data_IF_626995974004
#
_entry.id   IF_626995974004
#
_cell.length_a   1.000
_cell.length_b   1.000
_cell.length_c   1.000
_cell.angle_alpha   90.00
_cell.angle_beta   90.00
_cell.angle_gamma   90.00
#
_symmetry.space_group_name_H-M   'P 1'
#
loop_
_entity.id
_entity.type
_entity.pdbx_description
1 polymer ?
#
# COMPACT_ATOMS: atom_id res chain seq x y z
N UNK A 1 17.70 6.46 7.48
CA UNK A 1 16.00 6.95 7.84
C UNK A 1 16.10 6.85 9.03
N UNK A 2 14.84 7.96 9.80
CA UNK A 2 15.18 7.78 10.87
C UNK A 2 13.65 7.02 11.67
N UNK A 3 13.34 5.95 12.93
CA UNK A 3 12.61 6.06 13.68
C UNK A 3 11.83 6.87 13.91
N UNK A 4 10.59 6.83 14.70
CA UNK A 4 9.74 7.13 15.34
C UNK A 4 10.13 7.56 16.87
N UNK A 5 10.14 8.91 16.89
CA UNK A 5 10.58 9.06 18.74
C UNK A 5 9.37 8.39 19.08
N UNK A 6 9.27 8.43 20.99
CA UNK A 6 8.30 7.79 21.46
C UNK A 6 6.96 8.72 21.87
N UNK A 7 6.86 9.92 21.60
CA UNK A 7 6.34 10.93 21.44
C UNK A 7 5.16 10.91 20.05
N UNK A 8 5.93 10.70 18.75
CA UNK A 8 5.52 10.37 17.58
C UNK A 8 4.56 8.70 17.72
N UNK A 9 5.20 7.99 18.19
CA UNK A 9 4.67 6.40 18.57
C UNK A 9 3.21 6.70 19.00
N UNK A 10 3.06 7.18 20.14
CA UNK A 10 1.72 7.41 21.69
C UNK A 10 1.03 8.32 20.27
N UNK A 11 1.14 9.30 19.65
CA UNK A 11 0.98 10.19 18.55
C UNK A 11 -0.30 9.18 17.78
N UNK A 12 0.54 7.82 16.67
CA UNK A 12 0.17 7.60 16.04
C UNK A 12 -1.21 6.54 16.65
N UNK A 13 -0.77 6.24 17.98
CA UNK A 13 -1.91 5.11 18.99
C UNK A 13 -2.95 6.12 19.22
N UNK A 14 -2.86 7.07 19.53
CA UNK A 14 -3.85 7.69 20.07
C UNK A 14 -4.93 8.27 18.68
N UNK A 15 -4.45 8.21 17.44
CA UNK A 15 -5.10 8.18 16.07
C UNK A 15 -5.65 7.28 15.76
N UNK A 16 -5.65 5.66 16.74
CA UNK A 16 -6.12 4.37 16.42
C UNK A 16 -4.89 3.70 15.84
N UNK A 17 -3.76 4.21 14.72
CA UNK A 17 -3.22 3.35 14.32
C UNK A 17 -2.68 2.48 14.74
N UNK A 18 -2.58 0.85 14.09
CA UNK A 18 -2.16 -0.16 14.43
C UNK A 18 -0.67 -0.69 14.01
N UNK A 19 -0.26 -0.36 12.94
CA UNK A 19 1.09 -0.72 12.60
C UNK A 19 1.60 0.95 11.88
N UNK A 20 3.47 0.86 11.50
CA UNK A 20 3.45 2.06 10.81
C UNK A 20 4.57 1.50 9.87
N UNK A 21 4.63 2.26 8.65
CA UNK A 21 5.17 1.59 7.61
C UNK A 21 5.66 2.59 6.98
N UNK A 22 6.97 2.98 5.64
CA UNK A 22 7.26 3.90 4.95
C UNK A 22 7.21 3.86 3.12
N UNK A 23 6.44 2.58 3.18
CA UNK A 23 6.17 2.68 1.94
C UNK A 23 5.09 2.36 1.08
N UNK A 24 3.62 2.01 1.74
CA UNK A 24 2.51 2.10 1.04
C UNK A 24 1.90 3.24 0.43
N UNK A 25 2.46 4.81 1.62
CA UNK A 25 1.72 5.61 0.69
C UNK A 25 3.01 6.35 -0.02
N UNK A 26 3.19 6.71 -1.46
CA UNK A 26 1.52 7.00 -2.17
C UNK A 26 1.45 5.67 -2.99
N UNK A 27 1.28 5.02 -3.12
CA UNK A 27 1.91 3.53 -4.10
C UNK A 27 0.12 3.12 -3.47
N UNK A 28 -0.48 3.24 -2.53
CA UNK A 28 -2.00 2.65 -2.73
C UNK A 28 -2.89 3.81 -3.13
N UNK A 29 -2.57 5.26 -3.21
CA UNK A 29 -3.14 6.05 -3.93
C UNK A 29 -2.81 6.01 -5.12
N UNK A 30 -1.38 5.40 -5.96
CA UNK A 30 -1.21 5.56 -7.35
C UNK A 30 -2.31 4.26 -7.63
N UNK A 31 -2.22 3.23 -7.15
CA UNK A 31 -2.80 1.42 -7.54
C UNK A 31 -4.35 2.39 -7.47
N UNK A 32 -4.83 3.06 -6.65
CA UNK A 32 -6.19 3.77 -6.80
C UNK A 32 -6.23 4.66 -7.92
N UNK A 33 -5.54 5.24 -8.46
CA UNK A 33 -5.60 6.28 -10.08
C UNK A 33 -5.19 5.36 -11.06
N UNK A 34 -4.68 4.20 -10.82
CA UNK A 34 -4.54 3.26 -11.80
C UNK A 34 -5.59 2.48 -11.85
N UNK A 35 -6.94 2.44 -11.23
CA UNK A 35 -7.82 1.58 -11.27
C UNK A 35 -7.40 0.01 -11.10
N UNK A 36 -6.39 -0.17 -9.39
CA UNK A 36 -5.83 -1.86 -9.66
C UNK A 36 -6.38 -1.78 -8.10
N UNK A 37 -7.16 -2.85 -7.99
CA UNK A 37 -7.13 -3.80 -6.91
C UNK A 37 -5.94 -3.93 -5.64
N UNK A 38 -6.11 -3.08 -4.74
CA UNK A 38 -4.53 -2.97 -4.05
C UNK A 38 -4.97 -3.53 -2.30
N UNK A 39 -4.12 -4.38 -2.16
CA UNK A 39 -4.09 -4.93 -0.74
C UNK A 39 -2.81 -4.68 -0.15
N UNK A 40 -2.86 -4.35 1.18
CA UNK A 40 -1.35 -4.65 2.08
C UNK A 40 -1.52 -6.05 2.88
N UNK A 41 -0.48 -6.45 2.77
CA UNK A 41 -0.29 -7.30 4.03
C UNK A 41 0.98 -6.78 4.82
N UNK A 42 0.90 -5.99 5.65
CA UNK A 42 2.09 -5.98 6.74
C UNK A 42 2.43 -7.24 7.52
N UNK A 43 4.05 -7.21 7.45
CA UNK A 43 4.20 -8.02 8.31
C UNK A 43 5.22 -7.64 9.35
N UNK A 44 4.64 -7.53 10.48
CA UNK A 44 5.27 -7.24 11.76
C UNK A 44 6.44 -7.89 11.98
N UNK A 45 7.41 -6.67 12.43
CA UNK A 45 8.82 -6.85 12.58
C UNK A 45 8.94 -6.65 14.09
N UNK A 46 8.44 -5.24 14.63
CA UNK A 46 8.81 -5.10 16.14
C UNK A 46 7.49 -3.89 16.70
N UNK A 47 7.72 -4.00 17.65
CA UNK A 47 6.88 -2.81 18.47
C UNK A 47 6.77 -1.30 18.35
N UNK A 48 7.50 -1.00 16.90
CA UNK A 48 8.03 0.37 17.20
C UNK A 48 8.87 0.93 17.91
N UNK A 49 8.97 1.89 18.65
CA UNK A 49 9.48 2.51 19.79
C UNK A 49 8.72 2.67 21.26
N UNK A 50 7.49 2.49 20.84
CA UNK A 50 6.24 2.58 22.24
C UNK A 50 6.37 1.36 23.59
N UNK A 51 6.80 0.11 22.91
CA UNK A 51 6.89 -1.13 24.27
C UNK A 51 7.90 -0.42 25.39
N UNK A 52 7.36 0.07 26.52
CA UNK A 52 8.23 -0.13 27.41
C UNK A 52 8.64 -2.38 28.39
N UNK A 53 10.15 -2.11 28.45
CA UNK A 53 10.40 -3.47 28.34
C UNK A 53 11.04 -3.73 27.56
N UNK A 54 10.96 -3.66 25.99
CA UNK A 54 11.77 -4.16 25.34
C UNK A 54 12.79 -3.21 24.67
N UNK A 55 14.14 -4.05 24.51
CA UNK A 55 15.10 -3.28 24.39
C UNK A 55 15.21 -2.22 23.14
N UNK A 56 15.67 -1.16 22.99
CA UNK A 56 15.19 -0.15 22.12
C UNK A 56 15.25 -1.07 20.39
N UNK A 57 14.83 -1.11 20.04
CA UNK A 57 14.96 -2.12 18.44
C UNK A 57 16.53 -1.85 17.36
N UNK A 58 17.02 -3.51 17.88
CA UNK A 58 18.02 -3.22 17.38
C UNK A 58 18.05 -3.73 15.52
N UNK A 59 18.93 -2.76 14.75
CA UNK A 59 18.60 -3.70 13.48
C UNK A 59 19.28 -5.04 13.21
N UNK A 60 19.57 -5.37 13.75
CA UNK A 60 20.28 -7.25 13.72
C UNK A 60 18.87 -7.71 13.70
N UNK A 61 17.98 -7.61 15.31
CA UNK A 61 16.71 -8.32 15.55
C UNK A 61 15.56 -8.05 14.13
N UNK A 62 15.44 -6.74 13.80
CA UNK A 62 14.75 -6.12 13.09
C UNK A 62 15.09 -7.40 11.53
N UNK A 63 16.26 -7.38 11.28
CA UNK A 63 17.24 -7.85 10.18
C UNK A 63 16.42 -9.68 10.19
N UNK A 64 16.52 -10.39 11.33
CA UNK A 64 16.24 -11.38 11.56
C UNK A 64 14.27 -11.65 11.64
N UNK A 65 14.14 -10.67 12.00
CA UNK A 65 12.49 -11.26 11.79
C UNK A 65 11.93 -11.22 10.48
N UNK A 66 12.46 -9.60 9.75
CA UNK A 66 12.18 -9.65 8.15
C UNK A 66 12.61 -10.67 7.32
N UNK A 67 13.53 -11.27 7.75
CA UNK A 67 14.27 -12.48 6.60
C UNK A 67 12.84 -13.87 7.18
N UNK A 68 12.63 -13.94 8.33
CA UNK A 68 11.51 -14.90 8.62
C UNK A 68 10.06 -14.66 7.87
N UNK A 69 10.00 -13.22 8.11
CA UNK A 69 8.92 -13.09 7.65
C UNK A 69 8.93 -12.76 5.72
N UNK A 70 9.41 -13.23 5.30
CA UNK A 70 10.10 -13.45 3.98
C UNK A 70 9.59 -14.37 3.45
N UNK A 71 9.88 -15.66 4.01
CA UNK A 71 9.21 -17.05 3.66
C UNK A 71 7.83 -17.11 3.93
N UNK A 72 7.29 -16.75 5.04
CA UNK A 72 5.70 -16.48 5.28
C UNK A 72 5.21 -15.50 3.81
N UNK A 73 5.73 -14.44 3.71
CA UNK A 73 5.23 -13.83 2.42
C UNK A 73 5.46 -14.60 1.31
N UNK A 74 6.03 -15.65 1.08
CA UNK A 74 6.31 -16.17 -0.49
C UNK A 74 5.50 -17.42 -0.07
N UNK A 75 5.47 -17.93 0.52
CA UNK A 75 4.28 -19.02 1.27
C UNK A 75 2.54 -17.91 0.89
N UNK A 76 2.42 -17.19 1.50
CA UNK A 76 0.98 -16.61 1.87
C UNK A 76 0.54 -16.22 0.00
N UNK A 77 1.96 -15.80 -0.86
CA UNK A 77 1.08 -15.54 -2.03
C UNK A 77 1.24 -16.81 -2.94
N UNK A 78 1.89 -17.77 -2.73
CA UNK A 78 1.55 -19.05 -3.35
C UNK A 78 0.29 -19.69 -3.25
N UNK A 79 0.04 -19.10 -1.77
CA UNK A 79 -1.44 -20.00 -1.15
C UNK A 79 -2.50 -18.71 -2.00
N UNK A 80 -2.63 -17.52 -2.11
CA UNK A 80 -3.31 -16.76 -2.36
C UNK A 80 -3.77 -16.94 -3.80
N UNK A 81 -2.42 -16.65 -5.05
CA UNK A 81 -2.39 -16.72 -6.40
C UNK A 81 -3.74 -17.48 -6.43
N UNK A 82 -3.56 -18.81 -6.88
CA UNK A 82 -4.95 -19.70 -7.17
C UNK A 82 -6.14 -19.33 -6.50
N UNK A 83 -6.25 -18.51 -5.66
CA UNK A 83 -7.67 -18.05 -5.44
C UNK A 83 -8.31 -16.82 -6.06
N UNK A 84 -7.02 -16.07 -6.28
CA UNK A 84 -7.92 -14.89 -7.17
C UNK A 84 -7.16 -14.31 -8.66
N UNK A 85 -6.19 -15.63 -8.99
CA UNK A 85 -5.66 -15.70 -10.52
C UNK A 85 -6.98 -15.72 -12.01
N UNK A 86 -8.06 -16.04 -10.96
CA UNK A 86 -9.15 -16.73 -12.41
C UNK A 86 -9.77 -15.04 -13.02
N UNK A 87 -10.23 -15.79 -13.96
CA UNK A 87 -10.97 -14.70 -14.63
C UNK A 87 -11.56 -13.31 -13.78
N UNK A 88 -11.62 -12.34 -14.15
CA UNK A 88 -11.28 -10.78 -12.78
C UNK A 88 -13.24 -10.62 -13.37
N UNK A 89 -13.71 -10.40 -13.06
CA UNK A 89 -15.34 -9.62 -12.99
C UNK A 89 -15.19 -8.15 -11.94
N UNK A 90 -15.90 -7.35 -12.31
CA UNK A 90 -16.07 -6.02 -11.93
C UNK A 90 -15.64 -6.17 -10.74
N UNK A 91 -14.73 -5.24 -9.51
CA UNK A 91 -14.50 -4.91 -8.31
C UNK A 91 -15.87 -5.01 -7.51
N UNK A 92 -16.04 -5.57 -6.95
CA UNK A 92 -17.81 -4.52 -5.76
C UNK A 92 -17.48 -3.49 -5.12
N UNK A 93 -16.14 -3.63 -5.03
CA UNK A 93 -15.50 -1.93 -4.16
C UNK A 93 -15.70 -0.83 -5.84
N UNK A 94 -15.34 -1.14 -6.32
CA UNK A 94 -15.42 -0.47 -7.42
C UNK A 94 -13.89 0.18 -7.98
N UNK A 95 -12.77 -0.53 -7.06
CA UNK A 95 -11.56 -0.36 -7.39
C UNK A 95 -10.90 0.01 -8.75
N UNK A 96 -11.54 -0.98 -9.24
CA UNK A 96 -11.04 -1.15 -10.95
C UNK A 96 -11.79 0.01 -11.84
N UNK A 97 -12.73 0.60 -11.12
CA UNK A 97 -13.33 2.07 -12.40
C UNK A 97 -12.99 3.37 -11.34
N UNK A 98 -12.25 3.49 -10.33
CA UNK A 98 -12.15 4.61 -9.63
C UNK A 98 -11.85 5.62 -10.44
N UNK A 99 -11.66 6.15 -11.28
CA UNK A 99 -11.66 7.21 -12.41
C UNK A 99 -12.63 7.61 -13.20
N UNK A 100 -13.56 6.95 -12.84
CA UNK A 100 -15.03 7.31 -13.59
C UNK A 100 -15.62 8.16 -13.58
N UNK A 101 -15.76 8.73 -12.51
CA UNK A 101 -15.96 10.20 -11.96
C UNK A 101 -15.14 11.30 -11.19
N UNK A 102 -13.78 10.77 -11.53
CA UNK A 102 -12.60 11.36 -10.65
C UNK A 102 -12.39 12.71 -11.61
N UNK A 103 -12.04 12.58 -13.13
CA UNK A 103 -11.54 12.96 -14.04
C UNK A 103 -12.50 14.65 -13.97
N UNK A 104 -11.89 16.09 -13.79
CA UNK A 104 -12.50 16.70 -14.39
C UNK A 104 -12.54 18.08 -15.04
N UNK A 105 -11.37 17.47 -15.61
CA UNK A 105 -10.83 17.97 -17.01
C UNK A 105 -11.42 17.66 -18.13
N UNK A 106 -12.41 18.37 -18.36
CA UNK A 106 -13.12 18.74 -19.39
C UNK A 106 -12.40 17.85 -21.00
N UNK A 107 -12.95 17.12 -21.62
CA UNK A 107 -12.07 16.20 -23.11
C UNK A 107 -11.83 17.34 -23.66
N UNK A 108 -12.31 18.49 -23.99
CA UNK A 108 -11.83 19.67 -25.22
C UNK A 108 -10.89 19.92 -24.59
N UNK A 109 -10.02 19.91 -22.99
CA UNK A 109 -9.38 21.19 -22.06
C UNK A 109 -8.02 20.27 -22.17
N UNK A 110 -8.13 18.58 -22.71
CA UNK A 110 -6.96 17.36 -22.17
C UNK A 110 -5.58 18.20 -23.68
N UNK A 111 -4.79 18.00 -22.99
CA UNK A 111 -3.46 18.18 -23.82
C UNK A 111 -3.35 16.87 -24.48
N UNK A 112 -2.95 16.46 -25.46
CA UNK A 112 -2.75 15.65 -25.99
C UNK A 112 -1.50 14.73 -25.48
N UNK A 113 -0.41 15.46 -25.20
CA UNK A 113 0.65 14.67 -24.56
C UNK A 113 0.60 14.29 -23.27
N UNK A 114 -0.12 14.70 -22.70
CA UNK A 114 -0.10 14.14 -20.85
C UNK A 114 -1.23 13.17 -21.43
N UNK A 115 -2.55 13.08 -22.08
CA UNK A 115 -3.32 12.14 -22.50
C UNK A 115 -2.22 10.69 -23.26
N UNK A 116 -1.23 10.65 -23.70
CA UNK A 116 -0.41 10.03 -23.96
C UNK A 116 0.03 9.72 -23.11
N UNK A 117 1.17 10.26 -22.11
CA UNK A 117 1.57 9.71 -20.96
C UNK A 117 0.74 9.08 -19.89
N UNK A 118 -0.53 9.91 -19.72
CA UNK A 118 -1.02 9.01 -18.44
C UNK A 118 -2.06 7.57 -19.48
N UNK A 119 -1.47 7.15 -20.60
CA UNK A 119 -2.53 6.31 -20.90
C UNK A 119 -2.46 4.92 -20.37
N UNK A 120 -1.30 4.16 -19.89
CA UNK A 120 -0.86 3.38 -19.25
C UNK A 120 -1.51 3.16 -17.51
N UNK A 121 -2.27 4.36 -17.11
CA UNK A 121 -2.85 4.63 -15.84
C UNK A 121 -4.13 5.08 -15.87
N UNK A 122 -4.44 5.83 -16.97
CA UNK A 122 -6.01 6.38 -16.93
C UNK A 122 -6.48 5.76 -18.58
N UNK A 123 -6.00 5.25 -18.86
CA UNK A 123 -6.42 4.99 -20.59
C UNK A 123 -7.68 4.62 -20.72
N UNK A 124 -8.56 3.80 -19.56
CA UNK A 124 -10.05 3.53 -20.04
C UNK A 124 -10.89 5.03 -20.32
N UNK A 125 -10.23 5.62 -19.53
CA UNK A 125 -11.40 7.15 -19.19
C UNK A 125 -10.91 8.36 -20.11
N UNK A 126 -9.71 8.36 -19.96
CA UNK A 126 -8.93 9.26 -21.33
C UNK A 126 -9.34 9.61 -22.66
#
# INVERSE_FOLDING_TARGET
>A
PQFSTLAESNLYRSWGCSVIGMTNMPEAKLAREAEICYATVAMVTDYDCWHEGHDAVTVDAVIRVLLGNADKARGLVKAVLPKIGGERELCHAGCDRALEYALITAPEMRDPEMVAKLGAVAGRVL
#
